data_IF_048015364275
#
_entry.id   IF_048015364275
#
_cell.length_a   1.000
_cell.length_b   1.000
_cell.length_c   1.000
_cell.angle_alpha   90.00
_cell.angle_beta   90.00
_cell.angle_gamma   90.00
#
_symmetry.space_group_name_H-M   'P 1'
#
loop_
_entity.id
_entity.type
_entity.pdbx_description
1 polymer ?
#
# COMPACT_ATOMS: atom_id res chain seq x y z
N UNK A 1 -4.16 13.16 14.21
CA UNK A 1 -2.60 13.48 14.02
C UNK A 1 -1.81 12.55 14.40
N UNK A 2 -1.46 13.91 16.16
CA UNK A 2 -0.34 13.28 16.41
C UNK A 2 -0.21 11.90 17.21
N UNK A 3 -1.34 11.33 17.55
CA UNK A 3 -1.21 9.87 18.65
C UNK A 3 -1.47 8.78 17.31
N UNK A 4 -1.86 9.33 16.21
CA UNK A 4 -1.87 8.23 15.29
C UNK A 4 -1.13 8.06 14.08
N UNK A 5 -0.01 9.12 14.62
CA UNK A 5 1.40 9.41 13.84
C UNK A 5 2.43 8.48 14.93
N UNK A 6 2.29 8.09 16.06
CA UNK A 6 3.08 8.00 16.70
C UNK A 6 2.96 6.58 16.75
N UNK A 7 1.74 6.19 16.90
CA UNK A 7 1.34 4.83 16.44
C UNK A 7 1.71 4.29 15.10
N UNK A 8 1.98 5.19 14.13
CA UNK A 8 2.14 4.41 12.69
C UNK A 8 3.80 4.04 12.87
N UNK A 9 4.32 5.35 13.29
CA UNK A 9 5.85 5.44 13.15
C UNK A 9 6.27 4.21 14.27
N UNK A 10 5.64 3.68 14.99
CA UNK A 10 5.84 2.26 15.88
C UNK A 10 5.89 1.22 15.27
N UNK A 11 5.17 1.19 13.56
CA UNK A 11 5.13 -0.28 12.98
C UNK A 11 5.76 0.17 12.09
N UNK A 12 6.76 1.21 11.58
CA UNK A 12 7.53 1.47 10.65
C UNK A 12 9.30 1.50 11.19
N UNK A 13 9.13 0.18 11.40
CA UNK A 13 10.71 -0.48 11.36
C UNK A 13 11.57 -0.38 10.39
N UNK A 14 13.03 0.36 10.20
CA UNK A 14 14.22 0.30 9.12
C UNK A 14 14.35 -0.89 8.43
N UNK A 15 14.00 -1.71 8.83
CA UNK A 15 13.94 -3.51 8.04
C UNK A 15 12.75 -4.03 7.15
N UNK A 16 12.01 -3.25 7.58
CA UNK A 16 10.55 -3.27 6.70
C UNK A 16 10.27 -2.27 5.69
N UNK A 17 9.95 -3.15 4.29
CA UNK A 17 9.29 -1.93 4.04
C UNK A 17 7.71 -1.17 3.77
N UNK A 18 7.71 -0.40 3.99
CA UNK A 18 6.58 0.18 4.63
C UNK A 18 6.45 1.06 3.05
N UNK A 19 4.88 0.91 2.33
CA UNK A 19 3.99 1.46 2.17
C UNK A 19 2.84 2.04 2.78
N UNK A 20 2.73 3.42 1.94
CA UNK A 20 1.53 4.32 2.02
C UNK A 20 0.50 4.80 1.52
N UNK A 21 -0.87 4.13 1.85
CA UNK A 21 -1.72 4.37 0.52
C UNK A 21 -2.14 5.79 0.76
N UNK A 22 -1.81 6.63 -0.24
CA UNK A 22 -1.54 8.14 -0.07
C UNK A 22 -1.79 8.60 -1.50
N UNK A 23 -3.17 9.68 -1.43
CA UNK A 23 -3.79 10.15 -3.11
C UNK A 23 -2.60 10.90 -3.90
N UNK A 24 -1.41 11.27 -2.98
CA UNK A 24 -0.18 11.46 -3.32
C UNK A 24 1.09 10.96 -3.82
N UNK A 25 0.40 9.52 -3.86
CA UNK A 25 1.55 8.05 -4.02
C UNK A 25 1.56 8.10 -5.76
N UNK A 26 2.48 6.87 -6.11
CA UNK A 26 2.29 6.51 -7.67
C UNK A 26 0.87 5.39 -7.59
N UNK A 27 0.49 6.05 -8.96
CA UNK A 27 -1.04 4.73 -9.48
C UNK A 27 -0.45 3.64 -10.25
N UNK A 28 -0.78 2.63 -9.89
CA UNK A 28 -0.73 1.41 -10.55
C UNK A 28 -1.65 0.95 -11.16
N UNK A 29 -1.31 0.36 -12.40
CA UNK A 29 -2.24 -0.52 -12.85
C UNK A 29 -2.32 -1.94 -12.14
N UNK A 30 -3.52 -2.95 -11.97
CA UNK A 30 -3.09 -4.36 -11.29
C UNK A 30 -2.08 -5.12 -11.77
N UNK A 31 -1.92 -4.66 -13.52
CA UNK A 31 -0.88 -5.82 -13.77
C UNK A 31 0.47 -4.86 -13.14
N UNK A 32 0.78 -4.06 -12.75
CA UNK A 32 2.32 -2.87 -12.42
C UNK A 32 2.14 -3.27 -11.08
N UNK A 33 0.84 -3.09 -10.34
CA UNK A 33 0.89 -3.31 -8.78
C UNK A 33 1.20 -4.93 -8.26
N UNK A 34 0.68 -5.88 -9.29
CA UNK A 34 1.60 -7.28 -9.00
C UNK A 34 2.80 -7.77 -9.65
N UNK A 35 3.28 -6.92 -10.34
CA UNK A 35 4.72 -6.79 -10.54
C UNK A 35 5.76 -6.17 -9.33
N UNK A 36 5.09 -5.18 -8.95
CA UNK A 36 5.46 -4.18 -7.81
C UNK A 36 5.69 -5.47 -6.59
N UNK A 37 4.68 -6.45 -6.16
CA UNK A 37 4.55 -7.76 -5.10
C UNK A 37 5.87 -8.05 -5.55
N UNK A 38 5.80 -8.84 -6.48
CA UNK A 38 6.61 -9.86 -7.07
C UNK A 38 8.20 -9.51 -6.44
N UNK A 39 8.31 -8.15 -7.41
CA UNK A 39 9.84 -7.38 -7.03
C UNK A 39 10.54 -7.60 -5.46
N UNK A 40 9.56 -6.88 -4.47
CA UNK A 40 9.30 -7.18 -3.10
C UNK A 40 9.22 -8.24 -2.82
N UNK A 41 9.08 -9.41 -3.14
CA UNK A 41 8.83 -10.70 -2.59
C UNK A 41 10.17 -11.40 -2.84
N UNK A 42 10.76 -10.71 -4.20
CA UNK A 42 12.62 -11.46 -4.65
C UNK A 42 13.65 -10.65 -3.77
N UNK A 43 13.00 -9.67 -3.69
CA UNK A 43 14.00 -9.18 -2.54
C UNK A 43 14.65 -8.93 -1.17
N UNK A 44 13.68 -10.10 -0.96
CA UNK A 44 14.55 -10.74 0.48
C UNK A 44 14.24 -10.05 1.62
N UNK A 45 13.20 -8.76 1.59
CA UNK A 45 12.58 -8.01 2.46
C UNK A 45 12.17 -8.90 3.84
N UNK A 46 12.24 -8.12 5.07
CA UNK A 46 11.71 -8.98 5.98
C UNK A 46 10.01 -9.15 6.56
N UNK A 47 9.27 -7.86 5.98
CA UNK A 47 8.06 -7.07 6.04
C UNK A 47 8.06 -6.52 5.06
N UNK A 48 6.51 -6.68 4.60
CA UNK A 48 6.03 -5.71 3.69
C UNK A 48 4.95 -4.66 4.30
N UNK A 49 4.32 -4.33 3.94
CA UNK A 49 3.66 -3.22 5.57
C UNK A 49 3.07 -2.32 4.44
N UNK A 50 1.36 -2.33 4.68
CA UNK A 50 0.89 -1.57 3.91
C UNK A 50 -0.14 -0.54 4.99
N UNK A 51 0.17 0.60 4.87
CA UNK A 51 -0.42 1.23 6.29
C UNK A 51 -1.86 2.36 5.32
N UNK A 52 -2.69 2.40 6.05
CA UNK A 52 -3.97 3.32 5.03
C UNK A 52 -3.94 4.61 6.47
N UNK A 53 -3.95 5.57 5.73
CA UNK A 53 -3.90 7.23 6.44
C UNK A 53 -5.22 7.60 6.55
N UNK A 54 -5.35 8.31 7.71
CA UNK A 54 -6.78 8.73 8.49
C UNK A 54 -7.35 9.73 7.58
N UNK A 55 -8.04 10.45 7.97
CA UNK A 55 -9.11 11.24 7.15
C UNK A 55 -8.56 12.54 6.70
N UNK A 56 -7.23 12.86 7.12
CA UNK A 56 -6.48 13.98 7.10
C UNK A 56 -4.70 13.76 6.69
N UNK A 57 -5.08 12.40 6.09
CA UNK A 57 -3.72 11.98 5.60
C UNK A 57 -2.42 11.31 6.47
N UNK A 58 -1.61 11.61 6.37
CA UNK A 58 -0.14 10.93 6.99
C UNK A 58 0.99 12.22 7.45
N UNK A 59 0.83 11.97 8.64
CA UNK A 59 1.95 13.37 9.51
C UNK A 59 3.31 12.98 8.45
N UNK A 60 3.98 14.68 8.12
CA UNK A 60 5.28 14.63 7.44
C UNK A 60 5.96 14.02 7.75
N UNK A 61 6.31 13.32 9.67
CA UNK A 61 7.15 12.15 9.47
C UNK A 61 6.79 11.06 8.99
N UNK A 62 5.84 10.30 9.10
CA UNK A 62 5.14 9.13 8.67
C UNK A 62 5.75 8.70 7.02
N UNK A 63 5.33 10.36 6.26
CA UNK A 63 5.62 10.06 4.85
C UNK A 63 7.10 9.96 4.65
N UNK A 64 8.02 10.68 5.72
CA UNK A 64 9.28 10.83 5.27
C UNK A 64 9.88 9.30 5.65
N UNK A 65 9.68 8.58 6.46
CA UNK A 65 10.02 7.10 7.11
C UNK A 65 9.79 5.54 5.99
N UNK A 66 8.66 6.37 5.52
CA UNK A 66 8.08 5.21 4.41
C UNK A 66 8.95 5.22 3.47
N UNK A 67 8.78 3.55 2.74
CA UNK A 67 9.94 3.21 1.52
C UNK A 67 9.19 3.85 0.29
N UNK A 68 8.00 4.08 0.53
CA UNK A 68 6.78 3.81 -1.21
C UNK A 68 5.56 4.58 -0.83
N UNK A 69 5.09 5.39 -1.72
CA UNK A 69 3.48 5.93 -1.39
C UNK A 69 2.61 4.99 -2.91
N UNK A 70 1.72 4.49 -2.75
CA UNK A 70 0.66 4.20 -3.23
C UNK A 70 -0.58 5.12 -3.31
N UNK A 71 -1.20 5.23 -4.75
CA UNK A 71 -1.97 5.90 -4.99
C UNK A 71 -3.35 4.74 -5.34
N UNK A 72 -4.71 4.77 -4.67
CA UNK A 72 -5.36 3.75 -5.14
C UNK A 72 -5.89 4.94 -6.45
N UNK A 73 -6.42 5.17 -6.34
CA UNK A 73 -6.88 6.74 -7.05
C UNK A 73 -6.40 7.92 -7.54
N UNK A 74 -6.60 8.97 -8.16
CA UNK A 74 -6.64 11.10 -7.95
C UNK A 74 -7.98 11.10 -6.98
N UNK A 75 -9.06 9.93 -7.28
CA UNK A 75 -10.41 10.69 -6.12
C UNK A 75 -9.63 10.12 -4.93
N UNK A 76 -10.51 11.28 -3.52
CA UNK A 76 -10.45 10.82 -2.57
C UNK A 76 -11.68 9.97 -1.98
N UNK A 77 -11.45 8.51 -1.34
CA UNK A 77 -11.61 7.43 -0.11
C UNK A 77 -11.96 7.83 0.58
N UNK A 78 -13.18 7.17 1.69
CA UNK A 78 -13.55 7.44 3.01
C UNK A 78 -12.20 6.39 3.54
N UNK A 79 -11.72 6.28 4.31
CA UNK A 79 -10.61 5.09 4.94
C UNK A 79 -11.14 3.85 5.07
N UNK A 80 -12.42 3.54 5.44
CA UNK A 80 -12.59 2.79 5.19
C UNK A 80 -13.43 1.96 3.94
N UNK A 81 -13.08 2.54 2.71
CA UNK A 81 -13.49 2.40 1.57
C UNK A 81 -12.42 1.63 0.78
N UNK A 82 -10.98 2.28 1.56
CA UNK A 82 -9.76 2.13 0.88
C UNK A 82 -9.14 0.65 1.59
N UNK A 83 -9.62 0.46 2.76
CA UNK A 83 -9.14 -1.03 2.78
C UNK A 83 -10.07 -1.79 2.75
N UNK A 84 -11.15 -1.59 1.56
CA UNK A 84 -11.86 -2.74 0.98
C UNK A 84 -11.40 -2.79 -0.38
N UNK A 85 -10.84 -1.54 -1.19
CA UNK A 85 -10.60 -1.76 -2.36
C UNK A 85 -8.78 -2.17 -2.17
N UNK A 86 -7.89 -1.58 -1.27
CA UNK A 86 -6.96 -2.15 -1.28
C UNK A 86 -7.11 -4.07 -1.22
N UNK A 87 -7.40 -4.56 -0.42
CA UNK A 87 -7.69 -6.15 0.01
C UNK A 87 -8.59 -6.65 -1.47
N UNK A 88 -9.23 -5.98 -1.52
CA UNK A 88 -9.59 -6.87 -3.45
C UNK A 88 -8.62 -6.75 -4.61
N UNK A 89 -7.76 -5.25 -4.98
CA UNK A 89 -6.36 -5.51 -5.62
C UNK A 89 -5.71 -6.26 -4.96
N UNK A 90 -5.10 -6.50 -3.80
CA UNK A 90 -4.08 -7.46 -3.31
C UNK A 90 -4.45 -8.32 -3.69
N UNK A 91 -5.92 -9.35 -3.27
CA UNK A 91 -6.31 -10.41 -3.97
C UNK A 91 -5.86 -10.49 -5.32
N UNK A 92 -6.22 -9.39 -5.92
CA UNK A 92 -6.28 -9.77 -7.68
C UNK A 92 -5.00 -9.77 -8.26
N UNK A 93 -3.92 -9.14 -7.77
CA UNK A 93 -2.52 -8.89 -7.94
C UNK A 93 -2.31 -10.33 -7.51
N UNK A 94 -2.02 -10.86 -6.47
CA UNK A 94 -2.13 -12.74 -6.23
C UNK A 94 -2.52 -13.79 -6.95
N UNK A 95 -3.41 -13.44 -7.64
CA UNK A 95 -4.36 -14.41 -8.61
C UNK A 95 -3.54 -14.07 -10.13
N UNK A 96 -3.03 -12.96 -10.53
CA UNK A 96 -2.26 -12.85 -11.69
C UNK A 96 -0.96 -13.34 -11.73
N UNK A 97 -0.13 -13.10 -10.25
CA UNK A 97 1.21 -13.90 -10.35
C UNK A 97 1.07 -15.29 -10.06
N UNK A 98 -0.10 -15.73 -10.14
CA UNK A 98 -0.70 -17.43 -9.96
C UNK A 98 -0.68 -17.90 -11.03
N UNK A 99 -0.85 -16.77 -12.26
CA UNK A 99 -1.42 -17.12 -13.37
C UNK A 99 -2.97 -17.84 -13.45
N UNK A 100 -4.06 -17.55 -12.26
CA UNK A 100 -5.25 -18.32 -12.36
C UNK A 100 -6.57 -17.52 -12.62
N UNK A 101 -7.34 -18.20 -13.58
CA UNK A 101 -8.41 -17.69 -14.08
C UNK A 101 -9.14 -16.48 -13.21
N UNK A 102 -8.76 -15.01 -13.16
CA UNK A 102 -9.38 -14.32 -12.59
C UNK A 102 -10.20 -13.17 -14.01
N UNK A 103 -11.30 -12.58 -13.38
CA UNK A 103 -12.32 -12.34 -14.03
C UNK A 103 -12.42 -11.93 -15.85
N UNK A 104 -12.52 -12.92 -16.66
CA UNK A 104 -12.91 -12.35 -18.13
C UNK A 104 -12.87 -11.21 -18.01
N UNK A 105 -12.29 -10.71 -18.92
CA UNK A 105 -12.08 -8.91 -18.84
C UNK A 105 -13.00 -9.02 -20.37
#
# INVERSE_FOLDING_TARGET
MQREAEAQLKLISQSDYTVLLDEGGIEFTSVEFSKFLQQRMNQGIRQLNFIVGGAYGFDPEVKQKASFKLALSKMTFPHQLVRLLFMEQLYRAFTILKNEPYHHI
#
